data_IF_761167469868
#
_entry.id   IF_761167469868
#
_cell.length_a   1.000
_cell.length_b   1.000
_cell.length_c   1.000
_cell.angle_alpha   90.00
_cell.angle_beta   90.00
_cell.angle_gamma   90.00
#
_symmetry.space_group_name_H-M   'P 1'
#
loop_
_entity.id
_entity.type
_entity.pdbx_description
1 polymer ?
#
# COMPACT_ATOMS: atom_id res chain seq x y z
N UNK A 1 -21.52 -16.79 16.34
CA UNK A 1 -22.05 -15.27 15.67
C UNK A 1 -21.00 -14.67 15.37
N UNK A 2 -19.68 -14.80 13.73
CA UNK A 2 -18.92 -13.83 13.74
C UNK A 2 -19.84 -12.67 13.30
N UNK A 3 -19.92 -11.19 13.98
CA UNK A 3 -19.70 -9.82 13.41
C UNK A 3 -19.14 -9.88 12.12
N UNK A 4 -19.72 -9.74 11.04
CA UNK A 4 -19.81 -8.76 9.96
C UNK A 4 -19.45 -7.93 10.25
N UNK A 5 -18.08 -7.41 10.10
CA UNK A 5 -17.60 -5.37 10.28
C UNK A 5 -18.17 -5.34 9.47
N UNK A 6 -19.26 -4.51 9.20
CA UNK A 6 -19.78 -3.11 7.96
C UNK A 6 -18.28 -2.55 8.03
N UNK A 7 -18.08 -2.95 7.25
CA UNK A 7 -17.16 -2.46 5.93
C UNK A 7 -17.37 -0.80 5.89
N UNK A 8 -16.75 0.06 6.80
CA UNK A 8 -16.84 1.74 6.23
C UNK A 8 -16.31 1.99 5.30
N UNK A 9 -16.74 3.30 4.70
CA UNK A 9 -16.20 3.94 3.77
C UNK A 9 -14.87 4.62 4.85
N UNK A 10 -13.84 4.84 3.99
CA UNK A 10 -12.92 5.75 4.90
C UNK A 10 -12.34 6.53 4.00
N UNK A 11 -12.17 8.09 4.31
CA UNK A 11 -11.56 8.79 3.72
C UNK A 11 -9.97 8.57 3.90
N UNK A 12 -9.27 9.36 2.91
CA UNK A 12 -7.95 9.16 3.14
C UNK A 12 -7.34 10.33 2.70
N UNK A 13 -6.62 10.61 3.33
CA UNK A 13 -5.86 12.14 2.87
C UNK A 13 -4.38 12.07 3.06
N UNK A 14 -3.69 12.56 2.30
CA UNK A 14 -2.54 12.23 1.90
C UNK A 14 -1.12 13.45 1.84
N UNK A 15 -0.40 13.93 2.48
CA UNK A 15 0.52 14.78 2.39
C UNK A 15 2.16 14.20 2.21
N UNK A 16 2.93 15.15 1.41
CA UNK A 16 4.32 15.10 1.36
C UNK A 16 4.89 16.04 2.24
N UNK A 17 5.54 15.52 3.20
CA UNK A 17 6.26 16.45 4.12
C UNK A 17 7.68 16.20 4.68
N UNK A 18 8.27 17.05 4.67
CA UNK A 18 9.46 17.07 5.21
C UNK A 18 9.49 16.54 6.58
N UNK A 19 10.99 15.78 6.93
CA UNK A 19 11.45 15.26 8.24
C UNK A 19 11.26 16.21 9.45
N UNK A 20 11.21 17.42 9.19
CA UNK A 20 11.25 18.49 10.42
C UNK A 20 9.62 18.74 10.78
N UNK A 21 9.09 18.75 9.53
CA UNK A 21 7.89 18.82 9.73
C UNK A 21 6.96 17.98 10.53
N UNK A 22 7.30 16.50 10.16
CA UNK A 22 7.59 15.10 10.84
C UNK A 22 7.26 15.17 12.31
N UNK A 23 8.49 15.86 12.66
CA UNK A 23 8.74 15.81 14.11
C UNK A 23 8.18 16.78 15.08
N UNK A 24 7.59 17.97 14.25
CA UNK A 24 6.78 19.06 15.27
C UNK A 24 5.26 18.84 14.72
N UNK A 25 4.95 17.48 14.00
CA UNK A 25 3.31 17.25 14.09
C UNK A 25 3.71 16.02 14.97
N UNK A 26 4.58 15.28 15.33
CA UNK A 26 4.33 14.03 16.46
C UNK A 26 4.25 14.42 17.60
N UNK A 27 5.54 15.53 18.13
CA UNK A 27 5.20 16.41 18.90
C UNK A 27 3.94 17.17 19.72
N UNK A 28 3.08 17.35 18.75
CA UNK A 28 1.60 18.10 18.50
C UNK A 28 0.56 17.00 18.60
N UNK A 29 0.88 15.84 17.81
CA UNK A 29 -0.12 14.83 17.93
C UNK A 29 -0.36 13.74 19.22
N UNK A 30 0.73 13.77 19.49
CA UNK A 30 1.15 12.67 20.77
C UNK A 30 0.33 13.42 21.95
N UNK A 31 -0.17 14.33 22.03
CA UNK A 31 -0.93 14.30 23.43
C UNK A 31 -2.35 13.88 23.08
N UNK A 32 -2.43 13.23 21.61
CA UNK A 32 -4.27 13.21 21.42
C UNK A 32 -3.97 11.86 20.97
N UNK A 33 -3.27 11.76 20.37
CA UNK A 33 -3.00 10.22 19.39
C UNK A 33 -1.92 8.70 20.90
N UNK A 34 -2.32 8.11 20.73
CA UNK A 34 -1.47 6.46 21.31
C UNK A 34 -1.01 5.89 19.76
N UNK A 35 0.28 5.34 20.28
CA UNK A 35 1.04 4.46 19.21
C UNK A 35 0.04 3.33 18.84
N UNK A 36 -0.16 2.86 17.56
CA UNK A 36 -0.22 1.97 17.29
C UNK A 36 0.08 0.31 18.07
N UNK A 37 -0.57 -0.43 18.96
CA UNK A 37 -0.04 -1.57 19.54
C UNK A 37 0.84 -2.81 18.90
N UNK A 38 0.33 -2.51 17.67
CA UNK A 38 1.18 -3.89 16.71
C UNK A 38 2.65 -3.11 15.76
N UNK A 39 2.65 -1.67 16.66
CA UNK A 39 4.10 -1.07 16.11
C UNK A 39 4.92 -0.93 17.33
N UNK A 40 6.20 -1.29 17.01
CA UNK A 40 7.27 -1.10 17.79
C UNK A 40 7.72 0.53 18.18
N UNK A 41 8.36 0.65 18.92
CA UNK A 41 9.05 2.28 19.29
C UNK A 41 8.96 3.36 18.11
N UNK A 42 9.74 2.93 16.85
CA UNK A 42 10.23 3.11 15.67
C UNK A 42 9.39 2.49 14.63
N UNK A 43 7.70 2.43 15.01
CA UNK A 43 6.91 1.54 13.95
C UNK A 43 7.58 0.40 13.49
N UNK A 44 7.15 -0.25 11.72
CA UNK A 44 7.34 -1.01 11.38
C UNK A 44 7.38 -1.36 9.85
N UNK A 45 8.83 -1.80 9.11
CA UNK A 45 9.02 -1.85 7.93
C UNK A 45 7.56 -2.65 6.92
N UNK A 46 7.62 -2.22 6.26
CA UNK A 46 6.33 -3.00 5.07
C UNK A 46 6.75 -2.94 3.75
N UNK A 47 7.07 -4.34 3.70
CA UNK A 47 7.49 -4.74 2.04
C UNK A 47 6.03 -5.05 1.03
N UNK A 48 5.69 -4.42 0.17
CA UNK A 48 4.30 -4.87 -0.70
C UNK A 48 4.53 -5.06 -2.31
N UNK A 49 4.83 -6.43 -3.15
CA UNK A 49 4.43 -7.06 -4.23
C UNK A 49 3.47 -6.29 -4.86
N UNK A 50 3.29 -5.31 -5.60
CA UNK A 50 2.32 -4.72 -6.51
C UNK A 50 2.35 -5.46 -7.89
N UNK A 51 0.68 -6.11 -8.39
CA UNK A 51 0.73 -6.58 -9.50
C UNK A 51 -0.46 -5.85 -10.41
N UNK A 52 0.00 -5.57 -11.62
CA UNK A 52 -0.90 -5.40 -12.68
C UNK A 52 -1.01 -5.93 -14.02
N UNK A 53 -2.16 -5.41 -14.89
CA UNK A 53 -2.58 -6.36 -15.82
C UNK A 53 -1.56 -5.92 -17.14
N UNK A 54 -1.83 -6.64 -18.28
CA UNK A 54 -1.24 -6.57 -19.65
C UNK A 54 -1.26 -4.74 -19.74
N UNK A 55 -2.15 -4.78 -19.82
CA UNK A 55 -2.37 -3.11 -19.99
C UNK A 55 -1.64 -2.01 -19.04
N UNK A 56 -1.51 -2.50 -17.98
CA UNK A 56 -1.27 -1.47 -16.77
C UNK A 56 -2.10 -0.84 -16.26
N UNK A 57 -3.30 -1.29 -16.39
CA UNK A 57 -4.74 -0.59 -16.12
C UNK A 57 -4.24 0.50 -14.92
N UNK A 58 -3.79 -0.22 -13.43
CA UNK A 58 -3.56 0.00 -11.92
C UNK A 58 -3.17 1.10 -11.93
N UNK A 59 -2.13 1.52 -13.07
CA UNK A 59 -1.07 2.40 -13.61
C UNK A 59 -1.57 3.58 -14.43
N UNK A 60 -1.92 3.54 -15.27
CA UNK A 60 -2.98 4.17 -16.22
C UNK A 60 -3.85 4.90 -16.01
N UNK A 61 -4.94 4.19 -15.06
CA UNK A 61 -6.49 4.39 -14.35
C UNK A 61 -6.03 5.45 -13.46
N UNK A 62 -4.54 5.52 -12.77
CA UNK A 62 -4.56 6.32 -11.33
C UNK A 62 -3.81 7.78 -12.06
N UNK A 63 -3.01 7.85 -12.84
CA UNK A 63 -2.81 9.08 -13.59
C UNK A 63 -3.39 9.24 -14.47
N UNK A 64 -4.66 8.78 -15.18
CA UNK A 64 -5.82 9.41 -16.15
C UNK A 64 -6.72 9.99 -14.74
N UNK A 65 -6.74 9.75 -14.05
CA UNK A 65 -7.22 9.84 -12.46
C UNK A 65 -9.05 9.55 -12.33
N UNK A 66 -9.07 8.26 -13.21
CA UNK A 66 -9.86 7.30 -13.44
C UNK A 66 -11.39 7.13 -12.18
N UNK A 67 -12.12 7.21 -11.94
CA UNK A 67 -12.84 7.61 -10.43
C UNK A 67 -13.24 6.00 -10.25
N UNK A 68 -13.31 4.99 -10.94
CA UNK A 68 -13.11 3.70 -10.41
C UNK A 68 -11.86 3.03 -11.30
N UNK A 69 -10.84 2.57 -9.92
CA UNK A 69 -9.87 1.99 -10.32
C UNK A 69 -9.40 1.06 -9.24
N UNK A 70 -9.08 -0.28 -9.20
CA UNK A 70 -8.49 -1.45 -8.41
C UNK A 70 -7.03 -1.27 -8.40
N UNK A 71 -6.20 -2.09 -7.30
CA UNK A 71 -4.76 -2.31 -7.06
C UNK A 71 -4.66 -3.43 -6.19
N UNK A 72 -4.06 -4.32 -7.00
CA UNK A 72 -3.41 -5.68 -6.51
C UNK A 72 -2.37 -5.91 -5.59
N UNK A 73 -2.30 -6.08 -4.51
CA UNK A 73 -0.83 -6.12 -3.99
C UNK A 73 -0.81 -7.79 -3.09
N UNK A 74 0.49 -8.33 -3.12
CA UNK A 74 0.93 -8.81 -1.55
C UNK A 74 1.64 -8.16 -0.68
N UNK A 75 1.31 -8.14 0.35
CA UNK A 75 2.14 -7.35 1.48
C UNK A 75 2.81 -8.40 2.68
N UNK A 76 4.01 -7.67 3.01
CA UNK A 76 4.15 -8.55 4.37
C UNK A 76 4.76 -7.81 5.33
N UNK A 77 5.45 -8.09 6.69
CA UNK A 77 5.74 -6.79 7.73
C UNK A 77 6.98 -7.25 8.01
N UNK A 78 7.76 -6.68 8.66
CA UNK A 78 9.15 -6.49 8.97
C UNK A 78 10.18 -7.97 8.35
N UNK A 79 9.45 -7.85 6.37
CA UNK A 79 10.46 -9.42 6.21
C UNK A 79 10.14 -10.87 7.05
N UNK A 80 9.13 -10.54 7.79
CA UNK A 80 8.60 -11.61 8.13
C UNK A 80 7.25 -12.73 7.25
N UNK A 81 7.51 -13.87 7.04
CA UNK A 81 6.46 -14.87 6.26
C UNK A 81 5.62 -15.21 7.16
N UNK A 82 5.34 -14.96 8.64
CA UNK A 82 3.93 -15.29 8.96
C UNK A 82 2.53 -14.53 8.54
N UNK A 83 2.92 -13.87 8.55
CA UNK A 83 1.92 -12.64 8.24
C UNK A 83 1.40 -12.38 6.74
N UNK A 84 1.07 -12.93 5.68
CA UNK A 84 1.59 -12.62 4.27
C UNK A 84 -0.08 -12.18 4.02
N UNK A 85 -0.65 -11.25 3.00
CA UNK A 85 -1.65 -11.02 2.86
C UNK A 85 -1.52 -10.84 1.28
N UNK A 86 -2.78 -11.08 0.62
CA UNK A 86 -2.98 -10.87 -0.66
C UNK A 86 -3.96 -9.51 -0.56
N UNK A 87 -3.95 -8.65 -1.31
CA UNK A 87 -4.86 -7.41 -0.65
C UNK A 87 -5.26 -6.80 -1.61
N UNK A 88 -6.50 -6.48 -1.96
CA UNK A 88 -7.72 -5.34 -3.22
C UNK A 88 -8.04 -3.91 -2.44
N UNK A 89 -7.64 -3.20 -3.40
CA UNK A 89 -7.85 -2.04 -2.38
C UNK A 89 -8.74 -1.29 -3.78
N UNK A 90 -10.31 -1.72 -3.97
CA UNK A 90 -10.91 -0.40 -4.99
C UNK A 90 -11.05 0.90 -4.55
N UNK A 91 -10.80 2.04 -5.01
CA UNK A 91 -11.48 2.82 -4.85
C UNK A 91 -12.69 3.56 -5.78
N UNK A 92 -13.57 4.15 -5.63
CA UNK A 92 -14.74 4.67 -6.11
C UNK A 92 -15.06 6.18 -5.68
N UNK A 93 -14.51 7.03 -6.23
CA UNK A 93 -14.07 8.77 -6.25
C UNK A 93 -13.51 8.80 -4.78
N UNK A 94 -14.09 9.44 -4.00
CA UNK A 94 -13.60 8.85 -2.28
C UNK A 94 -13.92 8.33 -1.72
N UNK A 95 -14.23 6.75 -2.06
CA UNK A 95 -14.39 5.91 -1.32
C UNK A 95 -13.70 5.06 -1.47
N UNK A 96 -13.47 4.45 -0.40
CA UNK A 96 -11.97 3.12 -0.64
C UNK A 96 -12.64 1.50 0.31
N UNK A 97 -12.73 1.35 -0.43
CA UNK A 97 -12.65 -0.37 -0.41
C UNK A 97 -11.55 -1.27 -0.11
N UNK A 98 -11.40 -1.85 0.87
CA UNK A 98 -10.50 -3.00 0.75
C UNK A 98 -10.55 -4.28 1.48
N UNK A 99 -10.67 -5.52 0.41
CA UNK A 99 -10.44 -6.91 0.97
C UNK A 99 -9.03 -7.43 1.07
N UNK A 100 -9.06 -8.47 1.90
CA UNK A 100 -7.49 -8.99 2.68
C UNK A 100 -7.91 -10.38 2.52
N UNK A 101 -6.94 -11.60 2.12
CA UNK A 101 -6.89 -12.58 2.08
C UNK A 101 -5.44 -13.20 2.73
N UNK A 102 -5.10 -14.41 3.98
CA UNK A 102 -4.33 -14.51 4.21
C UNK A 102 -3.13 -15.71 3.12
N UNK A 103 -2.49 -15.77 2.92
CA UNK A 103 -1.51 -16.57 2.03
C UNK A 103 -0.37 -17.08 2.85
N UNK A 104 -0.03 -17.97 2.52
CA UNK A 104 1.56 -19.05 2.91
C UNK A 104 2.51 -18.85 2.30
N UNK A 105 3.70 -18.45 2.62
CA UNK A 105 5.04 -18.56 1.85
C UNK A 105 4.76 -19.40 0.46
N UNK A 106 4.76 -21.02 0.48
CA UNK A 106 4.29 -21.68 -0.76
C UNK A 106 3.48 -21.00 -1.71
N UNK A 107 2.06 -20.62 -1.47
CA UNK A 107 1.30 -20.02 -2.01
C UNK A 107 1.52 -19.13 -3.19
N UNK A 108 2.63 -17.93 -2.11
CA UNK A 108 3.49 -16.44 -3.06
C UNK A 108 3.99 -17.35 -3.80
N UNK A 109 4.67 -18.33 -3.09
CA UNK A 109 6.14 -18.73 -4.66
C UNK A 109 5.44 -19.41 -5.68
N UNK A 110 4.50 -20.38 -5.56
CA UNK A 110 3.63 -20.28 -6.92
C UNK A 110 2.65 -19.61 -7.85
N UNK A 111 2.42 -18.43 -6.81
CA UNK A 111 1.93 -17.29 -8.09
C UNK A 111 2.99 -16.82 -8.59
N UNK A 112 4.55 -16.51 -7.98
CA UNK A 112 5.54 -16.01 -8.81
C UNK A 112 5.51 -17.20 -10.20
N UNK A 113 5.44 -17.87 -9.92
CA UNK A 113 6.23 -19.29 -10.68
C UNK A 113 4.81 -19.07 -11.87
N UNK A 114 3.52 -18.23 -11.80
CA UNK A 114 2.43 -18.63 -12.59
C UNK A 114 1.58 -19.71 -12.49
N UNK A 115 1.66 -20.17 -11.07
CA UNK A 115 1.13 -21.27 -11.14
C UNK A 115 -0.24 -20.89 -10.05
N UNK A 116 -1.87 -20.63 -10.41
CA UNK A 116 -2.36 -19.83 -9.93
C UNK A 116 -3.78 -20.91 -9.53
N UNK A 117 -4.51 -22.15 -10.61
CA UNK A 117 -5.01 -22.41 -9.98
C UNK A 117 -5.42 -23.29 -8.43
N UNK A 118 -4.54 -23.33 -7.64
CA UNK A 118 -4.85 -23.38 -6.02
C UNK A 118 -5.59 -22.26 -5.34
N UNK A 119 -5.48 -20.65 -5.81
CA UNK A 119 -6.57 -19.73 -5.92
C UNK A 119 -8.14 -20.27 -5.53
N UNK A 120 -8.36 -21.19 -6.68
CA UNK A 120 -9.79 -21.30 -6.78
C UNK A 120 -10.02 -22.49 -5.52
N UNK A 121 -9.36 -22.77 -4.86
CA UNK A 121 -9.75 -23.66 -3.47
C UNK A 121 -9.72 -23.18 -2.25
N UNK A 122 -9.14 -21.82 -2.52
CA UNK A 122 -9.01 -20.84 -1.25
C UNK A 122 -10.20 -20.61 -0.96
N UNK A 123 -10.64 -20.25 0.57
CA UNK A 123 -12.14 -20.31 0.79
C UNK A 123 -12.74 -18.58 0.27
N UNK A 124 -11.75 -18.04 0.03
CA UNK A 124 -11.66 -16.53 0.26
C UNK A 124 -11.87 -15.90 -1.24
N UNK A 125 -12.83 -14.90 -1.60
CA UNK A 125 -13.82 -14.90 -2.78
C UNK A 125 -12.58 -13.58 -3.80
N UNK A 126 -11.96 -13.10 -2.31
CA UNK A 126 -10.24 -12.44 -3.78
C UNK A 126 -9.66 -13.45 -3.95
N UNK A 127 -9.37 -14.40 -3.40
CA UNK A 127 -7.87 -15.42 -4.36
C UNK A 127 -8.99 -15.89 -5.25
N UNK A 128 -9.92 -16.54 -5.59
CA UNK A 128 -10.25 -16.78 -6.92
C UNK A 128 -10.85 -15.06 -7.92
N UNK A 129 -11.03 -14.24 -7.37
CA UNK A 129 -11.08 -13.09 -8.27
C UNK A 129 -9.76 -12.75 -8.86
N UNK A 130 -8.77 -13.10 -7.92
CA UNK A 130 -7.21 -12.46 -8.44
C UNK A 130 -6.70 -13.76 -9.56
N UNK A 131 -7.06 -14.82 -9.35
CA UNK A 131 -7.36 -16.01 -10.13
C UNK A 131 -7.73 -15.58 -11.45
N UNK A 132 -8.90 -14.88 -12.04
CA UNK A 132 -9.36 -14.26 -12.76
C UNK A 132 -8.70 -13.01 -13.31
N UNK A 133 -8.11 -12.24 -13.05
CA UNK A 133 -7.16 -11.46 -13.27
C UNK A 133 -5.86 -12.10 -13.67
N UNK A 134 -5.49 -12.97 -12.86
CA UNK A 134 -3.77 -13.29 -13.59
C UNK A 134 -4.34 -14.13 -14.93
N UNK A 135 -5.44 -14.90 -15.00
CA UNK A 135 -5.63 -15.68 -16.35
C UNK A 135 -5.90 -15.16 -17.63
N UNK A 136 -7.30 -14.57 -17.19
CA UNK A 136 -7.66 -13.33 -18.37
C UNK A 136 -7.35 -12.25 -18.38
N UNK A 137 -6.92 -11.76 -17.75
CA UNK A 137 -6.22 -9.70 -17.80
C UNK A 137 -4.81 -10.01 -17.71
N UNK A 138 -4.17 -11.51 -17.75
CA UNK A 138 -2.37 -11.30 -17.77
C UNK A 138 -1.96 -10.72 -16.76
N UNK A 139 -2.25 -10.65 -15.50
CA UNK A 139 -2.00 -9.47 -14.06
C UNK A 139 -0.34 -10.55 -13.61
N UNK A 140 0.61 -9.56 -13.31
CA UNK A 140 1.44 -10.21 -13.37
C UNK A 140 2.41 -9.23 -11.91
N UNK A 141 3.17 -9.67 -11.21
CA UNK A 141 4.21 -8.82 -10.92
C UNK A 141 4.91 -7.21 -11.38
N UNK A 142 4.76 -6.15 -11.19
CA UNK A 142 5.37 -4.88 -11.15
C UNK A 142 6.22 -4.37 -10.94
N UNK A 143 6.20 -4.19 -9.43
CA UNK A 143 7.40 -3.40 -8.80
C UNK A 143 6.91 -4.16 -7.48
N UNK A 144 8.18 -3.87 -6.56
CA UNK A 144 8.43 -4.04 -4.98
C UNK A 144 8.51 -2.54 -4.33
N UNK A 145 7.41 -2.63 -3.83
CA UNK A 145 7.68 -1.14 -2.56
C UNK A 145 7.57 -1.25 -1.04
N UNK A 146 9.05 -0.68 -0.74
CA UNK A 146 9.18 -0.88 0.67
C UNK A 146 9.24 0.39 1.06
N UNK A 147 8.99 0.85 2.46
CA UNK A 147 8.65 1.53 3.37
C UNK A 147 8.83 1.33 5.03
N UNK A 148 9.47 2.19 5.58
CA UNK A 148 9.11 2.36 7.14
C UNK A 148 8.11 3.07 7.57
N UNK A 149 7.18 2.63 8.43
CA UNK A 149 6.24 3.17 8.59
C UNK A 149 6.01 3.71 10.33
N UNK A 150 5.38 4.36 10.91
CA UNK A 150 5.22 4.75 11.72
C UNK A 150 3.79 5.47 12.25
N UNK A 151 2.94 4.64 12.66
CA UNK A 151 1.26 4.63 12.97
C UNK A 151 1.01 5.03 14.07
N UNK A 152 -0.19 6.34 14.67
CA UNK A 152 -0.81 6.65 15.61
C UNK A 152 -1.99 6.62 15.32
N UNK A 153 -2.95 6.22 16.28
CA UNK A 153 -4.36 6.09 16.41
C UNK A 153 -5.22 6.57 17.37
N UNK A 154 -6.21 7.14 17.18
CA UNK A 154 -7.08 7.25 18.20
C UNK A 154 -8.39 6.60 18.12
N UNK A 155 -9.06 6.47 18.50
CA UNK A 155 -9.97 5.34 18.49
C UNK A 155 -11.14 6.25 18.87
N UNK A 156 -11.62 6.93 19.41
CA UNK A 156 -12.80 8.22 18.46
C UNK A 156 -12.55 8.49 17.07
N UNK A 157 -13.89 8.25 16.29
CA UNK A 157 -13.78 8.01 14.69
C UNK A 157 -12.83 7.47 14.07
N UNK A 158 -12.24 6.42 14.37
CA UNK A 158 -11.17 5.40 13.81
C UNK A 158 -10.28 6.02 13.17
N UNK A 159 -9.69 7.30 13.72
CA UNK A 159 -8.59 7.64 12.95
C UNK A 159 -6.90 7.27 12.85
N UNK A 160 -6.76 6.74 11.95
CA UNK A 160 -5.44 6.76 12.14
C UNK A 160 -4.54 7.93 10.94
N UNK A 161 -3.23 7.89 11.56
CA UNK A 161 -2.47 8.90 10.84
C UNK A 161 -0.84 8.01 11.13
N UNK A 162 -0.07 8.21 9.86
CA UNK A 162 1.05 7.27 9.47
C UNK A 162 1.72 8.39 8.86
N UNK A 163 3.13 7.88 9.35
CA UNK A 163 4.00 8.81 8.54
C UNK A 163 4.87 7.19 8.02
N UNK A 164 4.99 7.29 6.99
CA UNK A 164 5.72 6.38 5.52
C UNK A 164 7.08 6.96 5.05
N UNK A 165 8.29 6.61 5.62
CA UNK A 165 9.12 7.13 5.62
C UNK A 165 10.05 5.85 4.53
N UNK A 166 10.67 6.93 4.48
CA UNK A 166 12.07 5.87 3.52
C UNK A 166 11.37 4.69 2.18
N UNK A 167 10.47 5.51 1.57
CA UNK A 167 9.76 5.06 0.41
C UNK A 167 11.14 4.30 -0.65
N UNK A 168 11.33 3.55 -1.41
CA UNK A 168 11.55 2.69 -1.88
C UNK A 168 11.13 2.00 -2.70
N UNK A 169 12.02 1.71 -3.71
CA UNK A 169 11.58 0.78 -5.52
C UNK A 169 12.62 -0.30 -5.26
N UNK A 170 12.23 -1.62 -4.23
CA UNK A 170 13.25 -3.10 -5.36
C UNK A 170 13.80 -3.11 -6.46
N UNK A 171 14.72 -3.39 -6.88
CA UNK A 171 15.04 -3.65 -7.72
C UNK A 171 15.57 -5.42 -7.97
N UNK A 172 15.83 -5.48 -9.56
CA UNK A 172 16.50 -6.82 -9.89
C UNK A 172 15.42 -8.36 -9.67
N UNK A 173 14.92 -8.23 -8.75
CA UNK A 173 13.99 -9.87 -8.87
C UNK A 173 12.25 -9.11 -8.10
N UNK A 174 11.40 -9.56 -8.30
CA UNK A 174 10.06 -10.18 -7.96
C UNK A 174 10.13 -10.70 -6.41
N UNK A 175 10.67 -11.27 -6.09
CA UNK A 175 10.90 -12.10 -4.83
C UNK A 175 10.87 -10.75 -3.71
N UNK A 176 9.52 -11.16 -3.27
CA UNK A 176 9.10 -10.45 -2.14
C UNK A 176 9.74 -10.42 -0.85
N UNK A 177 10.55 -12.12 -0.84
CA UNK A 177 11.40 -12.38 0.74
C UNK A 177 12.48 -12.58 0.52
N UNK A 178 13.03 -12.26 -0.70
CA UNK A 178 14.54 -11.45 -0.44
C UNK A 178 15.09 -10.22 0.01
N UNK A 179 15.46 -10.22 1.11
CA UNK A 179 15.52 -9.14 2.22
C UNK A 179 17.03 -8.27 1.82
N UNK A 180 17.99 -8.98 0.69
CA UNK A 180 18.59 -8.26 -0.06
C UNK A 180 18.67 -7.48 -1.06
N UNK A 181 17.73 -7.75 -1.72
CA UNK A 181 17.32 -6.81 -3.12
C UNK A 181 17.74 -5.50 -2.96
N UNK A 182 18.79 -5.06 -4.05
CA UNK A 182 18.68 -3.49 -4.09
C UNK A 182 17.61 -2.39 -4.07
N UNK A 183 17.70 -1.58 -3.46
CA UNK A 183 16.18 -0.83 -3.78
C UNK A 183 16.78 0.72 -3.35
N UNK A 184 15.95 1.40 -4.42
CA UNK A 184 15.89 2.73 -5.41
C UNK A 184 15.16 3.75 -4.55
N UNK A 185 15.34 4.92 -3.56
CA UNK A 185 14.48 6.05 -2.97
C UNK A 185 13.91 6.76 -4.36
N UNK A 186 12.50 6.60 -3.95
CA UNK A 186 11.12 7.17 -5.12
C UNK A 186 10.84 8.65 -4.40
N UNK A 187 11.58 9.05 -3.16
CA UNK A 187 11.10 10.21 -2.68
C UNK A 187 12.60 11.12 -2.77
N UNK A 188 12.26 12.70 -2.73
CA UNK A 188 13.23 13.46 -2.21
C UNK A 188 13.93 13.22 -1.22
N UNK A 189 15.46 13.47 -0.94
CA UNK A 189 15.88 13.17 0.57
C UNK A 189 15.30 14.32 1.53
N UNK A 190 14.89 13.64 2.89
CA UNK A 190 14.20 14.31 3.75
C UNK A 190 12.59 14.34 3.41
N UNK A 191 12.42 13.97 2.17
CA UNK A 191 10.66 14.17 2.11
C UNK A 191 10.04 13.01 2.82
N UNK A 192 8.73 12.79 3.09
CA UNK A 192 7.84 11.45 3.58
C UNK A 192 6.77 11.36 3.41
N UNK A 193 5.50 10.63 3.45
CA UNK A 193 4.21 10.60 2.98
C UNK A 193 3.09 10.73 4.32
N UNK A 194 2.68 11.60 4.96
CA UNK A 194 1.99 11.90 6.05
C UNK A 194 0.51 11.23 5.41
N UNK A 195 -0.30 10.04 5.71
CA UNK A 195 -1.68 9.45 5.31
C UNK A 195 -2.34 9.76 6.64
N UNK A 196 -3.14 10.22 6.96
CA UNK A 196 -4.33 10.24 7.57
C UNK A 196 -5.64 9.49 6.99
N UNK A 197 -6.29 8.75 7.89
CA UNK A 197 -7.72 8.04 7.67
C UNK A 197 -8.41 7.89 8.56
N UNK A 198 -9.51 8.20 8.28
CA UNK A 198 -10.59 8.00 9.21
C UNK A 198 -12.40 7.83 8.43
N UNK A 199 -13.32 7.22 9.11
CA UNK A 199 -14.61 7.14 8.88
C UNK A 199 -15.32 7.94 8.68
N UNK A 200 -15.67 8.53 9.42
CA UNK A 200 -16.79 10.03 9.34
C UNK A 200 -16.32 11.24 9.55
N UNK A 201 -15.50 11.62 10.73
CA UNK A 201 -15.64 13.36 10.76
C UNK A 201 -13.79 13.10 11.32
N UNK A 202 -13.12 14.02 10.87
CA UNK A 202 -11.60 14.01 11.66
C UNK A 202 -11.84 15.28 12.77
N UNK A 203 -11.68 14.45 13.93
CA UNK A 203 -11.65 15.66 14.89
C UNK A 203 -11.79 17.08 15.02
N UNK A 204 -11.95 17.89 14.97
CA UNK A 204 -10.97 19.67 14.66
C UNK A 204 -10.05 19.58 15.83
N UNK A 205 -9.82 19.49 16.57
CA UNK A 205 -8.32 19.43 17.37
C UNK A 205 -7.20 18.63 16.35
N UNK A 206 -7.86 17.74 15.39
CA UNK A 206 -6.71 16.83 14.86
C UNK A 206 -6.53 17.76 13.39
N UNK A 207 -7.69 18.38 12.89
CA UNK A 207 -7.44 19.40 12.09
C UNK A 207 -7.13 20.42 12.02
N UNK A 208 -6.60 21.43 13.48
CA UNK A 208 -5.92 22.17 13.67
C UNK A 208 -4.36 21.99 13.43
N UNK A 209 -4.01 21.04 13.73
CA UNK A 209 -2.75 20.78 14.03
C UNK A 209 -2.00 20.01 12.70
N UNK A 210 -3.05 19.57 11.83
CA UNK A 210 -2.77 18.67 10.57
C UNK A 210 -2.37 20.09 9.62
N UNK A 211 -1.06 19.66 8.52
CA UNK A 211 -0.86 20.56 7.54
C UNK A 211 -2.23 21.44 6.87
N UNK A 212 -2.29 22.71 6.47
CA UNK A 212 -3.58 23.10 6.05
C UNK A 212 -4.03 22.48 4.76
N UNK A 213 -4.45 22.34 4.23
CA UNK A 213 -5.40 22.30 3.37
C UNK A 213 -4.58 22.76 1.87
N UNK A 214 -3.95 24.06 1.68
CA UNK A 214 -2.99 24.07 0.82
C UNK A 214 -1.55 23.68 0.89
N UNK A 215 -1.24 23.17 1.74
CA UNK A 215 0.07 21.98 2.03
C UNK A 215 -0.04 21.20 1.41
N UNK A 216 0.77 20.89 0.34
CA UNK A 216 0.75 20.13 -0.74
C UNK A 216 -0.23 18.91 -0.65
N UNK A 217 -1.51 18.76 -0.93
CA UNK A 217 -2.58 17.64 -1.02
C UNK A 217 -2.16 17.22 -2.22
N UNK A 218 -1.42 15.79 -2.14
CA UNK A 218 -0.76 15.04 -3.10
C UNK A 218 -2.11 13.48 -3.19
N UNK A 219 -1.92 13.41 -4.14
CA UNK A 219 -2.70 11.94 -4.76
C UNK A 219 -1.26 11.03 -4.94
N UNK A 220 -0.27 11.34 -4.29
CA UNK A 220 0.76 10.38 -3.79
C UNK A 220 0.59 9.11 -4.06
N UNK A 221 0.64 8.20 -5.13
CA UNK A 221 0.11 7.08 -4.80
C UNK A 221 2.08 6.00 -4.99
N UNK A 222 2.49 5.37 -4.07
CA UNK A 222 3.65 4.74 -3.79
C UNK A 222 4.26 4.09 -4.48
N UNK A 223 3.16 3.23 -5.33
CA UNK A 223 3.32 2.29 -6.63
C UNK A 223 3.50 3.42 -7.46
N UNK A 224 3.17 3.96 -7.58
CA UNK A 224 3.36 4.73 -9.22
C UNK A 224 4.66 5.40 -9.14
N UNK A 225 5.12 5.73 -8.32
CA UNK A 225 6.90 6.17 -7.94
C UNK A 225 7.63 5.26 -7.92
N UNK A 226 6.88 4.14 -7.42
CA UNK A 226 8.23 3.05 -6.97
C UNK A 226 8.22 2.18 -9.16
N UNK A 227 7.28 2.35 -9.64
CA UNK A 227 6.92 1.57 -11.15
C UNK A 227 7.56 2.53 -11.83
N UNK A 228 7.09 4.09 -11.90
CA UNK A 228 8.44 4.92 -12.86
C UNK A 228 9.19 4.92 -12.68
N UNK A 229 10.30 4.65 -11.43
CA UNK A 229 11.19 4.72 -11.09
C UNK A 229 12.46 3.34 -11.68
N UNK A 230 11.20 2.52 -11.75
CA UNK A 230 12.28 0.56 -11.96
C UNK A 230 11.59 0.42 -13.59
N UNK A 231 10.36 0.88 -14.02
CA UNK A 231 9.83 0.31 -15.33
C UNK A 231 10.85 -0.44 -16.12
N UNK A 232 11.90 0.55 -16.28
CA UNK A 232 12.86 0.02 -17.55
C UNK A 232 14.05 -1.02 -16.83
N UNK A 233 13.86 -1.25 -15.11
CA UNK A 233 15.04 -1.82 -14.68
C UNK A 233 14.58 -3.28 -14.38
N UNK A 234 13.53 -3.96 -14.28
CA UNK A 234 12.92 -4.78 -13.62
C UNK A 234 12.20 -5.98 -15.44
N UNK A 235 13.14 -5.56 -16.39
CA UNK A 235 12.58 -6.30 -17.62
C UNK A 235 11.40 -6.26 -17.95
N UNK A 236 10.93 -5.35 -18.37
CA UNK A 236 9.34 -5.16 -18.77
C UNK A 236 9.56 -5.05 -20.05
N UNK A 237 10.40 -4.49 -20.86
CA UNK A 237 10.41 -4.52 -22.38
C UNK A 237 10.52 -6.28 -22.96
N UNK A 238 10.59 -6.82 -22.14
CA UNK A 238 11.02 -8.45 -23.25
C UNK A 238 9.15 -8.64 -23.48
N UNK A 239 8.25 -8.17 -23.18
CA UNK A 239 6.62 -8.86 -23.33
C UNK A 239 6.25 -8.34 -24.60
N UNK A 240 6.39 -7.04 -25.13
CA UNK A 240 6.51 -6.70 -26.49
C UNK A 240 7.28 -7.24 -27.43
N UNK A 241 8.16 -7.98 -27.75
CA UNK A 241 8.81 -8.89 -28.56
C UNK A 241 8.62 -10.16 -28.91
N UNK A 242 7.48 -10.85 -28.52
CA UNK A 242 7.10 -12.66 -28.86
C UNK A 242 6.08 -11.84 -29.57
#
# INVERSE_FOLDING_TARGET
MRNKSREAFRNEWKYLISTSEKEMLTLRLKPFLQPDPHAGENGYFIRSLYFDDYWNSAYEEKEAGVLMRKKYRIRLYNNNDKFIKLERKKKFGSYIYKESAPLTREEVEKILNGEYEFLLHIQYPLCREFYIECTSNMMRPRCIVDYDRVPWILDEGTVRITFDMDVRAAVGSYDIFDSTLPALSVLEPGKLVLEVKFTQMLPQILRDVLPPSSAEFTAVSKYVLCYEKTRYMNGFEYWYET
#
